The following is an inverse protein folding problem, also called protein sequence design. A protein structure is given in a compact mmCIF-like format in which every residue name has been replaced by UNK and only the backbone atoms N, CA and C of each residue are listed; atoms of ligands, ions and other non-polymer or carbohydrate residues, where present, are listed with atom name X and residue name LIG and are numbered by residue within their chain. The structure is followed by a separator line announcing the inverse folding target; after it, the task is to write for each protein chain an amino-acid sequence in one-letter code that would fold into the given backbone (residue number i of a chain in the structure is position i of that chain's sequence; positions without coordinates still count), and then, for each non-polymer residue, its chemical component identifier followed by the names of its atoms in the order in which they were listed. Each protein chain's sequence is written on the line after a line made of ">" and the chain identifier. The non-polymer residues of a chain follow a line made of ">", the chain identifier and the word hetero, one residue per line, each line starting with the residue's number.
data_IF_314567015647
#
_entry.id   IF_314567015647
#
_cell.length_a   1.000
_cell.length_b   1.000
_cell.length_c   1.000
_cell.angle_alpha   90.00
_cell.angle_beta   90.00
_cell.angle_gamma   90.00
#
_symmetry.space_group_name_H-M   'P 1'
#
loop_
_entity.id
_entity.type
_entity.pdbx_description
1 polymer ?
#
# COMPACT_ATOMS: atom_id res chain seq x y z
N UNK A 1 17.32 -10.41 -20.07
CA UNK A 1 17.70 -9.09 -19.26
C UNK A 1 17.46 -9.38 -17.63
N UNK A 2 18.34 -8.76 -17.16
CA UNK A 2 18.59 -9.06 -15.81
C UNK A 2 17.45 -7.45 -15.19
N UNK A 3 16.96 -7.98 -14.33
CA UNK A 3 15.01 -6.69 -13.47
C UNK A 3 16.34 -6.15 -12.86
N UNK A 4 16.09 -4.55 -12.79
CA UNK A 4 16.33 -4.16 -11.77
C UNK A 4 15.71 -3.52 -10.01
N UNK A 5 15.96 -4.44 -9.64
CA UNK A 5 14.78 -3.71 -7.92
C UNK A 5 15.53 -2.60 -6.79
N UNK A 6 15.18 -1.28 -7.07
CA UNK A 6 15.92 -0.35 -6.59
C UNK A 6 14.82 -0.77 -4.85
N UNK A 7 16.14 -0.82 -3.86
CA UNK A 7 15.38 -1.02 -2.55
C UNK A 7 15.66 0.35 -1.83
N UNK A 8 15.27 0.95 -1.10
CA UNK A 8 14.68 1.89 -0.72
C UNK A 8 14.63 1.61 1.21
N UNK A 9 15.01 1.31 2.03
CA UNK A 9 14.98 0.78 3.29
C UNK A 9 14.32 1.83 4.22
N UNK A 10 14.73 3.29 3.76
CA UNK A 10 13.95 4.39 4.95
C UNK A 10 14.36 4.66 6.25
N UNK A 11 13.52 4.62 6.92
CA UNK A 11 13.87 4.60 8.51
C UNK A 11 13.56 3.47 9.60
N UNK A 12 13.44 3.81 10.80
CA UNK A 12 13.15 3.11 12.15
C UNK A 12 13.34 1.32 11.50
N UNK A 13 12.28 0.40 11.56
CA UNK A 13 11.99 -0.53 11.29
C UNK A 13 12.64 -1.08 9.46
N UNK A 14 12.47 0.06 8.82
CA UNK A 14 12.68 -0.40 7.58
C UNK A 14 13.68 -1.01 6.97
N UNK A 15 15.01 -0.74 7.55
CA UNK A 15 16.14 -2.07 7.42
C UNK A 15 15.71 -3.18 7.37
N UNK A 16 15.56 -4.26 8.76
CA UNK A 16 14.93 -5.04 8.94
C UNK A 16 14.22 -6.05 8.39
N UNK A 17 13.26 -4.75 7.76
CA UNK A 17 11.85 -5.20 6.92
C UNK A 17 12.17 -5.83 5.18
N UNK A 18 12.80 -4.94 4.93
CA UNK A 18 13.59 -4.89 3.59
C UNK A 18 14.37 -5.80 3.23
N UNK A 19 15.21 -5.90 4.38
CA UNK A 19 16.42 -7.22 4.09
C UNK A 19 15.70 -8.79 4.20
N UNK A 20 14.76 -8.57 4.75
CA UNK A 20 13.73 -9.92 4.63
C UNK A 20 13.14 -10.10 3.44
N UNK A 21 12.55 -9.42 2.94
CA UNK A 21 11.80 -8.83 1.72
C UNK A 21 12.87 -9.59 0.33
N UNK A 22 13.97 -8.82 0.87
CA UNK A 22 14.80 -9.50 -0.20
C UNK A 22 15.72 -10.51 -0.05
N UNK A 23 15.65 -11.26 0.96
CA UNK A 23 16.23 -12.72 1.07
C UNK A 23 15.00 -13.47 0.60
N UNK A 24 13.70 -13.36 0.33
CA UNK A 24 13.07 -13.93 0.14
C UNK A 24 12.70 -13.69 -1.38
N UNK A 25 13.06 -12.41 -1.68
CA UNK A 25 13.09 -11.84 -3.67
C UNK A 25 14.21 -13.21 -4.25
N UNK A 26 15.20 -13.08 -3.37
CA UNK A 26 16.23 -13.68 -3.58
C UNK A 26 16.18 -15.09 -3.77
N UNK A 27 15.55 -16.18 -2.95
CA UNK A 27 15.22 -17.30 -3.17
C UNK A 27 14.17 -17.58 -3.98
N UNK A 28 12.95 -16.47 -4.18
CA UNK A 28 12.32 -17.11 -5.24
C UNK A 28 12.88 -16.41 -7.03
N UNK A 29 13.39 -15.82 -6.57
CA UNK A 29 14.49 -15.71 -7.78
C UNK A 29 15.66 -16.65 -8.40
N UNK A 30 16.07 -17.54 -7.43
CA UNK A 30 16.88 -18.66 -7.37
C UNK A 30 15.84 -20.02 -7.84
N UNK A 31 14.76 -20.06 -7.81
CA UNK A 31 13.88 -21.20 -7.67
C UNK A 31 13.26 -21.13 -9.06
N UNK A 32 12.96 -19.68 -9.67
CA UNK A 32 12.10 -19.33 -10.47
C UNK A 32 13.22 -18.95 -12.04
N UNK A 33 14.44 -18.67 -11.67
CA UNK A 33 15.38 -18.45 -12.74
C UNK A 33 15.08 -16.64 -13.21
N UNK A 34 14.68 -16.15 -11.94
CA UNK A 34 14.36 -14.60 -12.38
C UNK A 34 15.17 -13.63 -12.44
N UNK A 35 16.82 -13.58 -12.61
CA UNK A 35 17.99 -12.72 -13.13
C UNK A 35 17.56 -11.60 -12.58
N UNK A 36 17.31 -11.03 -10.70
CA UNK A 36 17.08 -10.42 -10.23
C UNK A 36 18.01 -9.55 -9.60
N UNK A 37 18.07 -8.15 -10.20
CA UNK A 37 19.29 -7.28 -9.41
C UNK A 37 19.12 -6.47 -9.03
N UNK A 38 19.71 -6.27 -7.53
CA UNK A 38 19.39 -5.37 -6.50
C UNK A 38 20.63 -3.84 -6.16
N UNK A 39 19.68 -2.78 -6.07
CA UNK A 39 20.24 -1.85 -5.61
C UNK A 39 19.60 -0.81 -4.51
N UNK A 40 20.64 -0.49 -3.43
CA UNK A 40 20.24 0.08 -2.35
C UNK A 40 20.26 1.79 -2.35
N UNK A 41 19.77 2.45 -2.25
CA UNK A 41 19.71 3.36 -1.98
C UNK A 41 18.93 4.43 -0.80
N UNK A 42 19.62 5.29 -0.38
CA UNK A 42 18.49 5.83 1.03
C UNK A 42 17.71 7.04 0.59
N UNK A 43 16.61 6.97 1.32
CA UNK A 43 15.88 8.11 1.72
C UNK A 43 15.12 8.48 2.94
N UNK A 44 14.29 9.64 3.17
CA UNK A 44 13.44 9.41 4.50
C UNK A 44 14.70 10.23 5.20
N UNK A 45 14.90 10.01 6.93
CA UNK A 45 15.37 10.75 7.55
C UNK A 45 16.78 10.24 7.77
N UNK A 46 17.10 9.10 7.64
CA UNK A 46 18.18 8.70 7.08
C UNK A 46 19.13 9.42 5.98
N UNK A 47 18.49 9.56 5.13
CA UNK A 47 18.97 10.79 3.77
C UNK A 47 19.35 11.90 4.21
N UNK A 48 18.08 12.43 4.90
CA UNK A 48 18.70 13.76 5.23
C UNK A 48 19.65 13.91 6.33
N UNK A 49 19.62 12.87 7.16
CA UNK A 49 21.51 13.41 8.19
C UNK A 49 22.88 13.02 7.23
N UNK A 50 22.26 11.82 6.17
CA UNK A 50 23.84 11.96 5.35
C UNK A 50 24.16 13.23 4.97
N UNK A 51 22.75 13.63 4.20
CA UNK A 51 23.01 14.67 2.80
C UNK A 51 22.13 15.75 3.00
N UNK A 52 21.27 16.18 3.96
CA UNK A 52 20.62 17.70 4.12
C UNK A 52 19.18 17.31 3.24
N UNK A 53 19.28 16.05 2.73
CA UNK A 53 17.90 16.13 1.85
C UNK A 53 16.76 14.60 1.83
N UNK A 54 15.60 14.34 2.40
CA UNK A 54 15.25 13.36 2.36
C UNK A 54 15.14 12.77 1.58
N UNK A 55 15.36 13.21 0.43
CA UNK A 55 15.00 12.07 -0.91
C UNK A 55 16.61 13.11 -2.15
N UNK A 56 17.46 12.35 -1.77
CA UNK A 56 18.24 12.57 -2.71
C UNK A 56 18.29 12.47 -4.34
N UNK A 57 18.86 13.57 -5.31
CA UNK A 57 18.52 13.49 -6.80
C UNK A 57 18.74 11.99 -6.99
N UNK A 58 20.40 11.08 -6.56
CA UNK A 58 20.54 9.94 -7.74
C UNK A 58 19.58 8.71 -6.76
N UNK A 59 18.95 8.97 -5.40
CA UNK A 59 17.91 8.02 -5.12
C UNK A 59 16.57 7.91 -6.53
N UNK A 60 16.50 9.41 -6.62
CA UNK A 60 14.86 9.58 -7.46
C UNK A 60 15.32 9.03 -8.89
N UNK A 61 16.59 8.81 -9.48
CA UNK A 61 16.97 8.93 -10.78
C UNK A 61 17.40 7.15 -11.07
N UNK A 62 17.76 6.40 -9.71
CA UNK A 62 17.71 5.17 -10.16
C UNK A 62 16.69 4.67 -9.69
N UNK A 63 15.49 5.36 -8.85
CA UNK A 63 14.29 4.71 -8.96
C UNK A 63 13.69 4.55 -10.07
N UNK A 64 13.92 6.25 -11.05
CA UNK A 64 12.97 6.15 -12.49
C UNK A 64 13.90 5.44 -13.45
N UNK A 65 14.79 4.53 -13.00
CA UNK A 65 15.72 3.76 -14.18
C UNK A 65 15.61 2.20 -13.78
N UNK A 66 14.48 2.06 -12.29
CA UNK A 66 14.69 0.89 -11.67
C UNK A 66 13.19 0.00 -12.98
N UNK A 67 13.22 -1.41 -12.90
CA UNK A 67 11.74 -2.08 -12.99
C UNK A 67 10.64 -1.75 -12.26
N UNK A 68 11.27 -2.24 -10.80
CA UNK A 68 10.27 -1.62 -9.47
C UNK A 68 11.49 -1.24 -8.46
N UNK A 69 10.55 -0.45 -7.20
CA UNK A 69 11.51 -0.09 -6.11
C UNK A 69 10.84 -0.54 -5.06
N UNK A 70 11.16 -1.56 -4.19
CA UNK A 70 10.73 -1.86 -2.95
C UNK A 70 11.13 -0.52 -1.86
N UNK A 71 10.41 -0.07 -0.98
CA UNK A 71 10.30 0.72 0.17
C UNK A 71 9.90 0.29 1.33
N UNK A 72 10.75 0.79 1.88
CA UNK A 72 10.60 0.09 3.64
C UNK A 72 9.23 1.18 4.32
N UNK A 73 9.78 1.98 5.10
CA UNK A 73 9.36 3.12 5.78
C UNK A 73 10.34 4.74 6.14
N UNK A 74 9.47 5.38 6.64
CA UNK A 74 10.16 6.59 6.89
C UNK A 74 9.12 7.55 7.56
N UNK A 75 10.01 8.32 8.49
CA UNK A 75 9.78 9.08 9.53
C UNK A 75 10.45 8.72 11.33
N UNK A 76 10.03 9.50 11.91
CA UNK A 76 10.49 9.19 13.25
C UNK A 76 10.40 10.49 13.89
N UNK A 77 10.23 10.60 15.57
CA UNK A 77 10.41 11.64 16.25
C UNK A 77 11.74 12.82 16.30
N UNK A 78 13.03 11.76 15.91
CA UNK A 78 14.34 12.72 15.61
C UNK A 78 13.53 14.02 15.01
N UNK A 79 13.10 13.83 13.52
CA UNK A 79 13.07 14.64 12.63
C UNK A 79 11.88 15.82 12.95
N UNK A 80 11.01 15.78 14.00
CA UNK A 80 9.91 16.45 13.81
C UNK A 80 9.84 17.91 14.18
N UNK A 81 11.18 18.78 14.73
CA UNK A 81 11.64 20.03 14.51
C UNK A 81 12.39 20.33 13.12
N UNK A 82 12.26 19.33 11.82
CA UNK A 82 13.03 20.00 11.00
C UNK A 82 11.59 20.62 10.42
N UNK A 83 12.59 22.00 9.23
CA UNK A 83 11.79 22.53 8.37
C UNK A 83 10.77 21.25 7.50
N UNK A 84 9.59 21.65 7.36
CA UNK A 84 8.61 21.31 6.78
C UNK A 84 8.55 20.26 5.12
N UNK A 85 9.77 20.68 4.53
CA UNK A 85 9.98 20.82 3.19
C UNK A 85 11.65 19.38 3.34
N UNK A 86 11.57 19.84 4.70
CA UNK A 86 12.92 18.74 4.84
C UNK A 86 12.71 17.54 5.98
N UNK A 87 11.21 17.06 5.87
CA UNK A 87 11.01 16.01 6.83
C UNK A 87 10.96 15.12 5.67
N UNK A 88 11.03 13.78 6.53
CA UNK A 88 11.60 12.01 6.03
C UNK A 88 10.22 12.06 5.46
N UNK A 89 8.62 12.50 5.06
CA UNK A 89 7.54 12.29 4.63
C UNK A 89 7.86 12.74 2.76
N UNK A 90 9.09 13.98 2.97
CA UNK A 90 8.95 14.46 1.73
C UNK A 90 9.37 13.60 0.69
N UNK A 91 10.41 12.29 1.44
CA UNK A 91 10.77 11.36 0.57
C UNK A 91 9.92 10.32 -0.35
N UNK A 92 8.61 10.37 0.09
CA UNK A 92 7.42 9.32 -0.25
C UNK A 92 6.84 10.05 -1.62
N UNK A 93 6.40 11.20 -0.96
CA UNK A 93 5.64 12.16 -1.78
C UNK A 93 6.58 12.66 -3.49
N UNK A 94 7.91 12.63 -2.42
CA UNK A 94 8.38 12.77 -4.01
C UNK A 94 9.08 12.03 -5.16
N UNK A 95 9.25 10.71 -4.54
CA UNK A 95 8.82 9.53 -5.22
C UNK A 95 7.46 9.12 -5.99
N UNK A 96 6.45 9.41 -5.45
CA UNK A 96 5.17 9.73 -5.62
C UNK A 96 5.11 10.36 -6.73
N UNK A 97 5.32 11.64 -6.83
CA UNK A 97 5.34 12.67 -8.07
C UNK A 97 6.16 12.24 -8.96
N UNK A 98 7.69 11.89 -8.93
CA UNK A 98 8.81 11.48 -9.84
C UNK A 98 8.66 10.37 -10.54
N UNK A 99 8.02 9.26 -10.42
CA UNK A 99 7.73 8.11 -11.01
C UNK A 99 6.06 8.54 -11.29
N UNK A 100 5.34 9.14 -11.26
CA UNK A 100 4.33 9.47 -11.67
C UNK A 100 2.79 8.49 -11.23
N UNK A 101 3.04 8.01 -9.58
CA UNK A 101 2.59 6.75 -9.29
C UNK A 101 1.23 7.64 -8.87
N UNK A 102 -0.02 6.51 -9.61
CA UNK A 102 -1.11 7.33 -9.92
C UNK A 102 -2.53 6.67 -8.89
N UNK A 103 -2.26 4.87 -9.13
CA UNK A 103 -3.30 4.14 -8.43
C UNK A 103 -2.31 3.08 -7.26
N UNK A 104 -2.84 3.50 -5.51
CA UNK A 104 -2.44 2.77 -4.83
C UNK A 104 -3.56 1.99 -4.45
N UNK A 105 -2.72 0.58 -4.48
CA UNK A 105 -3.39 -0.70 -4.37
C UNK A 105 -3.18 -1.13 -3.36
N UNK A 106 -4.46 -1.86 -2.16
CA UNK A 106 -4.38 -1.78 -1.01
C UNK A 106 -5.11 -3.04 -0.63
N UNK A 107 -4.50 -4.54 -0.70
CA UNK A 107 -5.14 -5.56 -0.54
C UNK A 107 -5.62 -5.56 0.73
N UNK A 108 -6.60 -6.06 0.96
CA UNK A 108 -7.06 -6.55 2.88
C UNK A 108 -7.44 -7.53 2.51
N UNK A 109 -6.70 -8.86 2.75
CA UNK A 109 -7.12 -10.21 2.70
C UNK A 109 -6.98 -10.59 3.96
N UNK A 110 -7.91 -11.44 4.69
CA UNK A 110 -7.53 -12.26 6.30
C UNK A 110 -7.93 -13.32 5.70
N UNK A 111 -6.74 -13.64 6.03
CA UNK A 111 -6.22 -15.54 6.63
C UNK A 111 -6.50 -16.32 7.20
N UNK A 112 -6.99 -17.30 7.01
CA UNK A 112 -7.50 -18.40 7.79
C UNK A 112 -6.92 -18.11 9.12
N UNK A 113 -5.55 -18.16 9.42
CA UNK A 113 -4.69 -18.13 10.48
C UNK A 113 -4.81 -17.42 11.46
N UNK A 114 -5.58 -16.10 10.90
CA UNK A 114 -5.83 -14.95 11.45
C UNK A 114 -7.02 -14.35 11.80
N UNK A 115 -8.15 -14.81 11.68
CA UNK A 115 -9.64 -14.42 11.82
C UNK A 115 -9.61 -14.58 13.15
N UNK A 116 -9.46 -15.09 13.91
CA UNK A 116 -9.66 -15.14 15.54
C UNK A 116 -9.00 -13.34 15.86
N UNK A 117 -8.05 -13.13 15.25
CA UNK A 117 -6.90 -11.53 15.52
C UNK A 117 -7.85 -10.38 15.06
N UNK A 118 -8.66 -10.69 14.33
CA UNK A 118 -9.62 -9.43 13.98
C UNK A 118 -10.74 -8.75 15.38
N UNK A 119 -10.64 -7.65 15.27
CA UNK A 119 -12.00 -7.53 16.25
C UNK A 119 -13.47 -7.19 15.88
N UNK A 120 -13.66 -7.60 14.68
CA UNK A 120 -14.64 -7.94 14.59
C UNK A 120 -15.14 -9.85 14.61
N UNK A 121 -16.36 -10.19 14.71
CA UNK A 121 -16.91 -11.44 14.52
C UNK A 121 -16.32 -11.94 13.96
N UNK A 122 -16.24 -13.90 13.88
CA UNK A 122 -15.09 -14.61 12.79
C UNK A 122 -16.26 -14.67 11.51
N UNK A 123 -17.32 -14.86 11.49
CA UNK A 123 -18.48 -15.22 10.70
C UNK A 123 -18.56 -13.61 9.77
N UNK A 124 -18.40 -12.39 10.07
CA UNK A 124 -18.52 -11.43 10.17
C UNK A 124 -16.67 -11.33 8.76
N UNK A 125 -15.55 -11.64 9.54
CA UNK A 125 -14.11 -11.35 8.52
C UNK A 125 -13.68 -12.67 7.52
N UNK A 126 -14.28 -13.66 8.03
CA UNK A 126 -13.82 -14.58 7.17
C UNK A 126 -14.02 -15.17 6.03
N UNK A 127 -13.28 -14.55 5.25
CA UNK A 127 -13.06 -15.62 3.40
C UNK A 127 -12.82 -13.85 3.25
N UNK A 128 -13.06 -12.70 3.67
CA UNK A 128 -12.67 -11.43 3.24
C UNK A 128 -11.38 -11.17 2.41
N UNK A 129 -11.98 -10.55 1.14
CA UNK A 129 -10.60 -10.74 0.20
C UNK A 129 -11.41 -9.46 -0.66
N UNK A 130 -11.08 -8.18 -0.78
CA UNK A 130 -10.87 -6.64 -0.96
C UNK A 130 -9.66 -6.00 -1.55
N UNK A 131 -9.52 -5.73 -2.70
CA UNK A 131 -8.81 -4.37 -3.41
C UNK A 131 -9.01 -3.12 -2.88
N UNK A 132 -8.47 -2.52 -2.50
CA UNK A 132 -9.36 -0.79 -2.48
C UNK A 132 -7.50 -0.79 -3.21
N UNK A 133 -8.78 0.41 -4.47
CA UNK A 133 -7.65 0.88 -5.63
C UNK A 133 -8.33 1.96 -5.57
N UNK A 134 -7.14 3.48 -4.67
CA UNK A 134 -7.06 4.72 -4.06
C UNK A 134 -6.50 5.69 -5.32
N UNK A 135 -7.01 6.69 -5.78
CA UNK A 135 -6.59 7.44 -6.61
C UNK A 135 -5.30 8.29 -5.71
N UNK A 136 -4.47 8.60 -6.49
CA UNK A 136 -3.39 9.01 -5.53
C UNK A 136 -2.14 10.09 -5.39
N UNK A 137 -2.66 10.91 -6.72
CA UNK A 137 -2.41 12.02 -7.11
C UNK A 137 -2.94 13.18 -7.35
N UNK A 138 -4.68 13.25 -7.10
CA UNK A 138 -5.39 13.78 -7.63
C UNK A 138 -5.74 14.58 -5.90
N UNK A 139 -7.09 14.73 -6.26
CA UNK A 139 -7.46 15.28 -5.24
C UNK A 139 -7.39 16.58 -3.83
N UNK A 140 -7.59 16.49 -3.07
CA UNK A 140 -8.00 17.65 -1.81
C UNK A 140 -6.48 17.44 -1.49
N UNK A 141 -5.50 16.48 -1.91
CA UNK A 141 -4.03 16.23 -1.08
C UNK A 141 -3.16 17.14 -2.04
N UNK A 142 -3.60 17.35 -3.39
CA UNK A 142 -2.78 17.79 -4.35
C UNK A 142 -3.34 19.47 -4.96
N UNK A 143 -4.48 19.36 -4.30
CA UNK A 143 -5.32 20.60 -4.36
C UNK A 143 -4.62 21.93 -4.04
N UNK A 144 -4.90 22.82 -4.97
CA UNK A 144 -4.81 24.44 -3.90
C UNK A 144 -4.75 24.60 -2.24
N UNK A 145 -4.54 25.45 -1.72
CA UNK A 145 -4.54 25.46 -0.36
C UNK A 145 -3.92 26.85 0.68
N UNK A 146 -5.01 27.08 0.95
CA UNK A 146 -4.32 28.60 2.16
C UNK A 146 -4.06 27.72 4.21
N UNK A 147 -3.23 28.10 4.74
CA UNK A 147 -3.33 27.41 5.72
C UNK A 147 -3.69 29.07 6.89
N UNK A 148 -3.25 29.71 6.50
CA UNK A 148 -4.05 31.20 7.14
C UNK A 148 -4.27 32.59 6.23
N UNK A 149 -5.66 32.89 6.41
CA UNK A 149 -5.82 34.21 5.56
C UNK A 149 -6.96 34.94 6.23
N UNK A 150 -7.04 35.99 5.91
CA UNK A 150 -8.30 36.98 6.72
C UNK A 150 -9.23 37.04 5.69
N UNK A 151 -10.40 36.64 6.42
CA UNK A 151 -11.77 36.54 5.89
C UNK A 151 -12.92 37.39 6.22
N UNK A 152 -13.49 38.37 5.77
CA UNK A 152 -14.67 38.78 6.74
C UNK A 152 -14.38 39.05 8.04
N UNK A 153 -12.50 39.53 8.58
CA UNK A 153 -12.15 39.64 9.83
C UNK A 153 -12.24 38.71 10.77
N UNK A 154 -12.08 37.24 10.10
CA UNK A 154 -12.15 36.62 10.58
C UNK A 154 -10.49 35.66 9.87
N UNK A 155 -9.71 34.59 10.75
CA UNK A 155 -8.64 33.45 10.45
C UNK A 155 -9.55 32.53 9.75
N UNK A 156 -9.23 32.06 8.62
CA UNK A 156 -9.77 30.71 7.73
C UNK A 156 -8.37 30.40 7.35
N UNK A 157 -8.97 28.69 6.94
CA UNK A 157 -7.87 28.36 6.12
C UNK A 157 -8.97 27.13 5.06
N UNK A 158 -8.37 26.81 3.89
CA UNK A 158 -9.20 26.10 3.16
C UNK A 158 -8.14 25.36 2.47
N UNK A 159 -8.58 24.14 1.64
CA UNK A 159 -8.19 23.03 0.49
C UNK A 159 -8.86 23.28 -0.36
N UNK A 160 -9.06 23.08 -1.50
CA UNK A 160 -8.99 22.50 -2.52
C UNK A 160 -9.22 21.51 -3.16
N UNK A 161 -10.27 20.47 -3.02
CA UNK A 161 -10.43 19.27 -4.14
C UNK A 161 -11.33 19.37 -5.54
N UNK A 162 -10.08 18.83 -6.22
CA UNK A 162 -10.21 19.04 -8.07
C UNK A 162 -10.44 17.67 -8.00
N UNK A 163 -10.81 17.27 -8.96
CA UNK A 163 -10.17 16.00 -10.08
C UNK A 163 -10.74 15.65 -11.35
N UNK A 164 -10.12 15.82 -12.56
CA UNK A 164 -10.49 15.84 -14.18
C UNK A 164 -10.94 14.58 -14.51
N UNK A 165 -11.45 14.40 -15.25
CA UNK A 165 -11.78 13.47 -16.43
C UNK A 165 -11.11 12.31 -16.30
N UNK A 166 -9.46 12.51 -16.82
CA UNK A 166 -8.61 11.72 -17.64
C UNK A 166 -7.86 11.40 -16.01
N UNK A 167 -8.12 11.60 -14.39
CA UNK A 167 -7.55 11.42 -13.49
C UNK A 167 -8.10 9.88 -13.65
N UNK A 168 -9.94 10.60 -13.02
CA UNK A 168 -11.00 9.79 -13.41
C UNK A 168 -10.97 9.10 -14.20
N UNK A 169 -10.64 8.58 -15.20
CA UNK A 169 -10.80 7.33 -16.19
C UNK A 169 -9.76 6.36 -15.77
N UNK A 170 -8.63 7.28 -15.84
CA UNK A 170 -7.34 6.06 -15.55
C UNK A 170 -7.19 5.08 -14.62
N UNK A 171 -7.93 5.89 -13.69
CA UNK A 171 -7.87 4.99 -11.80
C UNK A 171 -8.88 4.51 -12.27
N UNK A 172 -10.06 4.21 -12.65
CA UNK A 172 -11.05 3.54 -12.99
C UNK A 172 -11.09 2.28 -14.01
N UNK A 173 -10.14 2.61 -14.98
CA UNK A 173 -9.69 1.64 -16.32
C UNK A 173 -9.23 0.68 -14.99
N UNK A 174 -8.37 1.03 -14.56
CA UNK A 174 -7.08 -0.07 -13.80
C UNK A 174 -8.54 -0.52 -12.94
N UNK A 175 -9.02 -0.03 -12.07
CA UNK A 175 -10.08 -0.96 -11.00
C UNK A 175 -11.10 -1.86 -11.84
N UNK A 176 -11.40 -1.41 -13.26
CA UNK A 176 -12.00 -2.17 -13.89
C UNK A 176 -11.28 -3.77 -14.28
N UNK A 177 -9.99 -3.39 -14.94
CA UNK A 177 -8.80 -4.42 -15.45
C UNK A 177 -8.38 -5.69 -14.00
N UNK A 178 -8.22 -4.62 -12.94
CA UNK A 178 -8.34 -5.84 -11.57
C UNK A 178 -9.25 -6.52 -11.45
N UNK A 179 -10.39 -6.05 -11.49
CA UNK A 179 -11.66 -7.02 -11.02
C UNK A 179 -11.50 -8.02 -12.22
N UNK A 180 -11.49 -8.07 -13.09
CA UNK A 180 -11.61 -9.18 -14.64
C UNK A 180 -10.57 -10.16 -13.90
N UNK A 181 -10.07 -9.77 -13.07
CA UNK A 181 -8.74 -11.04 -12.45
C UNK A 181 -9.14 -11.38 -11.47
N UNK A 182 -10.33 -10.72 -10.77
CA UNK A 182 -11.32 -11.52 -9.59
C UNK A 182 -12.34 -12.11 -9.50
N UNK A 183 -13.39 -11.10 -9.35
CA UNK A 183 -14.49 -11.34 -9.10
C UNK A 183 -15.65 -10.96 -10.11
N UNK A 184 -15.07 -10.33 -11.00
CA UNK A 184 -15.97 -8.87 -12.08
C UNK A 184 -17.07 -8.28 -11.09
N UNK A 185 -15.72 -7.47 -10.04
CA UNK A 185 -17.03 -6.65 -9.15
C UNK A 185 -16.24 -5.85 -9.03
N UNK A 186 -16.81 -4.43 -9.37
CA UNK A 186 -16.28 -2.58 -8.92
C UNK A 186 -17.12 -2.25 -8.19
N UNK A 187 -16.92 -1.54 -6.56
CA UNK A 187 -17.85 -0.68 -6.20
C UNK A 187 -16.83 0.73 -5.95
N UNK A 188 -17.53 1.60 -6.91
CA UNK A 188 -17.51 3.13 -7.08
C UNK A 188 -17.55 3.54 -5.85
N UNK A 189 -16.88 4.25 -4.72
CA UNK A 189 -17.53 5.32 -3.65
C UNK A 189 -16.77 6.52 -3.89
N UNK A 190 -17.71 7.17 -3.88
CA UNK A 190 -17.85 8.77 -3.83
C UNK A 190 -19.03 9.95 -2.62
N UNK A 191 -18.53 10.82 -2.62
CA UNK A 191 -20.01 11.33 -1.93
C UNK A 191 -20.74 12.38 -2.78
N UNK A 192 -21.19 12.04 -3.74
CA UNK A 192 -22.09 12.36 -5.20
C UNK A 192 -23.41 13.41 -4.58
N UNK A 193 -23.71 13.01 -3.44
CA UNK A 193 -25.02 14.04 -2.94
C UNK A 193 -24.60 15.04 -2.37
N UNK A 194 -23.36 15.55 -2.08
CA UNK A 194 -22.64 16.76 -1.88
C UNK A 194 -21.47 17.33 -2.20
N UNK A 195 -20.72 16.50 -3.23
CA UNK A 195 -19.70 17.14 -4.18
C UNK A 195 -19.89 17.56 -5.74
N UNK A 196 -19.31 18.18 -5.76
CA UNK A 196 -19.24 18.14 -7.35
C UNK A 196 -17.99 17.09 -8.31
N UNK A 197 -16.73 17.39 -6.99
CA UNK A 197 -15.69 15.97 -8.03
C UNK A 197 -16.28 14.84 -7.85
N UNK A 198 -17.32 14.39 -6.54
CA UNK A 198 -17.68 13.20 -7.07
C UNK A 198 -18.91 13.10 -7.65
N UNK A 199 -19.58 13.96 -8.18
CA UNK A 199 -20.52 14.18 -9.02
C UNK A 199 -19.94 14.28 -10.75
N UNK A 200 -18.73 14.65 -11.06
CA UNK A 200 -17.92 14.28 -11.93
C UNK A 200 -17.36 12.91 -12.04
N UNK A 201 -16.87 12.34 -10.74
CA UNK A 201 -16.33 10.66 -10.55
C UNK A 201 -17.33 10.01 -11.17
N UNK A 202 -18.23 10.23 -10.12
CA UNK A 202 -19.55 9.12 -10.82
C UNK A 202 -19.77 9.06 -12.27
N UNK A 203 -20.40 9.87 -12.92
CA UNK A 203 -20.27 10.21 -14.32
C UNK A 203 -19.47 9.76 -15.14
N UNK A 204 -18.01 9.76 -14.67
CA UNK A 204 -17.29 9.60 -15.88
C UNK A 204 -16.62 7.82 -15.31
N UNK A 205 -16.89 6.92 -14.24
CA UNK A 205 -16.96 5.94 -13.92
C UNK A 205 -18.12 5.01 -14.50
N UNK A 206 -19.29 5.63 -14.92
CA UNK A 206 -20.18 5.04 -15.54
C UNK A 206 -19.91 4.99 -16.89
N UNK A 207 -19.44 6.22 -17.78
CA UNK A 207 -19.08 6.10 -19.19
C UNK A 207 -17.61 4.81 -19.32
N UNK A 208 -16.70 4.81 -18.31
CA UNK A 208 -15.56 3.58 -18.09
C UNK A 208 -16.52 2.53 -18.47
N UNK A 209 -17.45 2.05 -17.39
CA UNK A 209 -18.06 0.79 -17.39
C UNK A 209 -19.20 0.25 -18.43
N UNK A 210 -19.10 1.30 -19.72
CA UNK A 210 -19.62 0.85 -20.74
C UNK A 210 -18.66 0.35 -21.51
N UNK A 211 -17.28 0.49 -21.32
CA UNK A 211 -16.37 -0.61 -22.08
C UNK A 211 -16.33 -2.13 -21.15
N UNK A 212 -16.56 -2.23 -20.15
CA UNK A 212 -16.28 -3.52 -19.71
C UNK A 212 -17.59 -4.05 -19.16
N UNK A 213 -18.72 -4.81 -19.92
CA UNK A 213 -20.23 -5.42 -19.91
C UNK A 213 -20.29 -6.34 -18.71
N UNK A 214 -18.73 -6.91 -18.10
CA UNK A 214 -18.81 -8.37 -17.98
C UNK A 214 -18.53 -7.74 -16.03
N UNK A 215 -18.26 -6.94 -16.18
CA UNK A 215 -18.07 -5.83 -14.88
C UNK A 215 -19.27 -5.79 -14.14
N UNK A 216 -19.51 -6.25 -12.77
CA UNK A 216 -20.55 -5.36 -12.17
C UNK A 216 -20.20 -3.88 -11.14
N UNK A 217 -20.62 -3.09 -11.82
CA UNK A 217 -20.60 -1.55 -11.28
C UNK A 217 -21.25 -1.55 -9.71
N UNK A 218 -20.88 -1.19 -9.43
CA UNK A 218 -21.96 -0.83 -8.17
C UNK A 218 -21.00 0.74 -7.37
N UNK A 219 -22.35 1.43 -7.07
CA UNK A 219 -21.87 2.95 -6.44
C UNK A 219 -22.49 3.17 -4.97
N UNK A 220 -21.42 3.12 -4.05
CA UNK A 220 -22.10 3.54 -2.65
C UNK A 220 -21.29 4.81 -2.61
N UNK A 221 -21.90 5.62 -1.30
CA UNK A 221 -21.79 6.88 -0.57
C UNK A 221 -20.53 6.38 0.28
N UNK A 222 -19.54 6.97 0.45
CA UNK A 222 -18.35 6.54 1.27
C UNK A 222 -18.97 6.54 2.60
N UNK A 223 -19.79 6.92 3.63
CA UNK A 223 -20.44 6.48 4.71
C UNK A 223 -20.85 5.36 4.79
N UNK A 224 -21.39 5.45 3.57
CA UNK A 224 -22.21 3.77 3.59
C UNK A 224 -21.13 2.66 3.52
N UNK A 225 -20.44 3.03 2.92
CA UNK A 225 -19.08 1.73 2.32
C UNK A 225 -18.17 1.92 3.97
N UNK A 226 -18.17 2.96 4.46
CA UNK A 226 -17.35 2.38 5.86
C UNK A 226 -18.37 1.73 6.60
N UNK A 227 -19.75 1.99 6.84
CA UNK A 227 -20.41 0.84 7.25
C UNK A 227 -20.27 -0.47 7.03
N UNK A 228 -20.09 -0.64 5.63
CA UNK A 228 -20.67 -1.81 4.63
C UNK A 228 -19.33 -2.65 4.98
N UNK A 229 -18.03 -1.83 4.92
CA UNK A 229 -16.73 -2.64 5.81
C UNK A 229 -16.81 -3.74 6.86
N UNK A 230 -17.57 -2.98 7.82
CA UNK A 230 -17.69 -3.50 9.68
C UNK A 230 -18.68 -4.20 9.50
N UNK A 231 -19.98 -4.33 8.62
CA UNK A 231 -21.12 -5.16 8.61
C UNK A 231 -20.91 -6.06 7.17
N UNK A 232 -20.21 -6.16 6.59
CA UNK A 232 -20.05 -7.35 5.35
C UNK A 232 -19.25 -7.12 4.53
N UNK A 233 -17.98 -7.01 4.78
CA UNK A 233 -16.41 -6.74 3.58
C UNK A 233 -16.61 -7.66 2.81
N UNK A 234 -16.85 -9.17 2.86
CA UNK A 234 -16.70 -10.14 1.86
C UNK A 234 -17.75 -9.41 0.51
N UNK A 235 -18.62 -8.89 0.63
CA UNK A 235 -19.51 -8.41 -0.05
C UNK A 235 -18.66 -7.74 -1.21
N UNK A 236 -17.82 -7.15 -0.56
CA UNK A 236 -16.61 -6.04 -1.92
C UNK A 236 -15.83 -7.30 -2.62
N UNK A 237 -15.41 -6.59 -3.84
CA UNK A 237 -14.32 -7.33 -4.46
C UNK A 237 -12.85 -6.32 -5.13
N UNK A 238 -13.47 -5.53 -5.86
CA UNK A 238 -12.62 -4.20 -5.78
C UNK A 238 -13.61 -3.33 -5.88
N UNK A 239 -13.25 -1.92 -5.13
CA UNK A 239 -13.22 -0.50 -4.37
C UNK A 239 -12.33 0.49 -5.29
N UNK A 240 -12.97 1.08 -5.84
CA UNK A 240 -12.38 2.41 -6.52
C UNK A 240 -12.73 3.31 -5.75
N UNK A 241 -11.90 4.60 -5.82
CA UNK A 241 -12.37 5.48 -4.83
C UNK A 241 -11.30 6.96 -4.78
N UNK A 242 -11.33 8.07 -5.06
CA UNK A 242 -10.78 9.40 -4.22
C UNK A 242 -9.84 9.18 -3.34
N UNK A 243 -8.66 10.11 -3.38
CA UNK A 243 -7.48 10.20 -2.60
C UNK A 243 -7.91 10.08 -1.09
N UNK A 244 -8.49 11.01 -0.63
CA UNK A 244 -8.62 11.42 0.91
C UNK A 244 -10.16 10.05 1.15
N UNK A 245 -10.55 9.77 0.31
CA UNK A 245 -12.08 8.93 1.38
C UNK A 245 -11.40 7.15 0.40
N UNK A 246 -10.43 6.66 -0.25
CA UNK A 246 -8.77 5.56 -0.06
C UNK A 246 -8.44 5.81 1.33
N UNK A 247 -8.18 6.68 1.05
CA UNK A 247 -6.74 6.56 2.95
C UNK A 247 -7.80 6.26 3.39
N UNK A 248 -8.58 6.87 4.02
CA UNK A 248 -9.91 6.58 5.97
C UNK A 248 -10.39 5.05 5.30
N UNK A 249 -10.63 4.93 4.18
CA UNK A 249 -11.40 3.18 4.02
C UNK A 249 -10.73 2.08 3.96
N UNK A 250 -9.26 2.46 3.59
CA UNK A 250 -8.19 1.37 3.30
C UNK A 250 -7.38 1.29 4.73
N UNK A 251 -7.58 2.34 5.74
CA UNK A 251 -6.64 2.08 7.24
C UNK A 251 -8.01 1.29 8.22
N UNK A 252 -9.49 1.48 7.62
CA UNK A 252 -10.92 1.18 8.40
C UNK A 252 -10.60 0.05 7.58
N UNK A 253 -10.42 -0.94 6.75
CA UNK A 253 -10.23 -1.74 6.38
C UNK A 253 -8.82 -2.86 6.60
N UNK A 254 -7.85 -2.33 7.24
CA UNK A 254 -6.57 -2.57 7.41
C UNK A 254 -6.87 -3.72 8.95
N UNK A 255 -8.22 -3.04 9.56
CA UNK A 255 -8.46 -3.22 10.95
C UNK A 255 -9.03 -4.87 10.99
N UNK A 256 -9.45 -5.41 9.63
CA UNK A 256 -10.20 -6.46 9.64
C UNK A 256 -8.93 -7.65 9.45
N UNK A 257 -8.03 -7.17 9.27
CA UNK A 257 -6.44 -8.26 9.42
C UNK A 257 -5.79 -8.79 10.43
N UNK A 258 -6.46 -7.80 11.14
CA UNK A 258 -5.78 -7.99 12.82
C UNK A 258 -4.76 -7.73 13.06
N UNK A 259 -3.08 -7.24 12.52
CA UNK A 259 -2.73 -6.81 12.17
C UNK A 259 -1.68 -5.62 10.97
N UNK A 260 -1.48 -4.58 11.14
CA UNK A 260 -0.93 -3.48 10.30
C UNK A 260 0.05 -4.46 9.57
N UNK A 261 0.79 -4.95 10.63
CA UNK A 261 1.93 -5.89 9.47
C UNK A 261 1.90 -6.83 8.78
N UNK A 262 0.47 -7.58 8.43
CA UNK A 262 -0.24 -8.02 7.54
C UNK A 262 -0.38 -7.35 6.67
N UNK A 263 -0.24 -5.96 5.85
CA UNK A 263 -0.81 -5.16 4.69
C UNK A 263 0.63 -4.81 3.83
N UNK A 264 0.24 -5.61 2.56
CA UNK A 264 0.92 -5.01 1.31
C UNK A 264 0.65 -3.68 0.87
N UNK A 265 1.34 -2.77 0.26
CA UNK A 265 0.45 -1.67 -0.43
C UNK A 265 1.70 -1.99 -1.95
N UNK A 266 0.72 -1.56 -2.66
CA UNK A 266 1.60 -0.86 -4.44
C UNK A 266 0.78 0.29 -5.21
N UNK A 267 1.77 1.13 -5.51
CA UNK A 267 1.67 2.25 -6.12
C UNK A 267 1.93 2.18 -7.36
N UNK A 268 1.35 1.84 -8.14
CA UNK A 268 1.87 1.89 -9.64
C UNK A 268 1.42 3.59 -10.16
N UNK A 269 2.52 3.28 -11.35
CA UNK A 269 2.85 4.51 -12.10
C UNK A 269 2.72 4.20 -13.75
N UNK A 270 3.13 5.11 -14.58
CA UNK A 270 3.32 4.71 -15.89
C UNK A 270 4.37 3.95 -16.07
N UNK A 271 5.74 3.88 -15.30
CA UNK A 271 6.96 3.19 -16.27
C UNK A 271 6.99 2.16 -14.79
N UNK A 272 7.70 2.74 -13.48
CA UNK A 272 8.29 2.28 -12.93
C UNK A 272 7.42 2.28 -11.32
N UNK A 273 6.94 1.37 -10.77
CA UNK A 273 5.73 1.13 -9.41
C UNK A 273 6.31 1.25 -7.91
N UNK A 274 6.34 1.10 -7.06
CA UNK A 274 7.10 1.44 -6.11
C UNK A 274 5.72 0.55 -4.77
N UNK A 275 6.29 -0.12 -3.62
CA UNK A 275 5.86 -1.70 -3.39
C UNK A 275 6.40 -0.99 -1.66
N UNK A 276 5.88 -0.89 -1.07
CA UNK A 276 5.75 -1.00 0.52
C UNK A 276 4.75 -1.34 1.60
N UNK A 277 5.07 -1.57 2.28
CA UNK A 277 3.70 -1.82 3.57
C UNK A 277 3.09 -0.60 4.09
N UNK A 278 1.80 -0.77 4.21
CA UNK A 278 0.88 0.13 5.03
C UNK A 278 1.39 0.77 6.03
N UNK A 279 2.09 0.38 7.07
CA UNK A 279 3.12 0.37 8.28
C UNK A 279 3.67 1.55 8.39
N UNK A 280 3.97 2.61 9.25
CA UNK A 280 5.41 3.25 9.26
C UNK A 280 6.55 2.60 9.39
N UNK A 281 7.85 3.60 9.76
CA UNK A 281 8.90 3.28 10.75
C UNK A 281 9.00 2.54 11.79
N UNK A 282 7.78 2.74 12.80
CA UNK A 282 7.73 2.11 13.84
C UNK A 282 9.50 2.84 15.09
N UNK A 283 10.04 3.54 14.91
CA UNK A 283 11.11 3.90 15.54
C UNK A 283 11.72 3.38 16.86
N UNK A 284 10.16 3.09 17.50
CA UNK A 284 10.68 2.54 19.12
C UNK A 284 10.60 1.22 19.52
N UNK A 285 10.74 0.23 18.55
CA UNK A 285 11.45 -1.29 17.87
C UNK A 285 12.25 -1.13 17.08
N UNK A 286 12.56 -0.20 16.71
CA UNK A 286 14.08 -0.30 15.28
C UNK A 286 14.78 -0.68 16.02
N UNK A 287 15.83 -1.75 15.33
CA UNK A 287 16.82 -2.37 15.60
C UNK A 287 16.53 -3.52 16.98
N UNK A 288 15.29 -3.60 17.56
CA UNK A 288 15.14 -5.12 18.18
C UNK A 288 14.91 -6.15 17.71
N UNK A 289 14.58 -5.72 16.22
CA UNK A 289 14.87 -7.27 15.79
C UNK A 289 13.23 -8.24 15.83
N UNK A 290 12.28 -7.29 16.04
CA UNK A 290 10.58 -8.09 16.56
C UNK A 290 10.01 -7.38 15.68
N UNK A 291 10.47 -7.02 14.58
CA UNK A 291 9.44 -5.93 13.71
C UNK A 291 8.77 -7.57 12.67
N UNK A 292 7.21 -7.25 12.27
CA UNK A 292 6.55 -8.12 11.65
C UNK A 292 7.40 -8.05 9.75
N UNK A 293 7.92 -9.06 9.16
CA UNK A 293 8.77 -8.50 8.26
C UNK A 293 7.16 -8.70 6.92
N UNK A 294 6.11 -9.17 7.61
CA UNK A 294 5.40 -9.86 6.14
C UNK A 294 4.41 -9.26 5.29
N UNK A 295 4.61 -7.86 5.78
CA UNK A 295 3.45 -6.72 5.10
C UNK A 295 4.39 -6.73 3.72
N UNK A 296 5.61 -6.17 3.99
CA UNK A 296 7.13 -6.09 3.49
C UNK A 296 7.58 -6.98 2.43
N UNK A 297 7.31 -8.49 3.00
CA UNK A 297 7.15 -9.62 1.91
C UNK A 297 6.41 -9.42 1.05
N UNK A 298 5.18 -9.52 1.31
CA UNK A 298 3.94 -9.67 0.61
C UNK A 298 4.09 -8.18 -0.61
N UNK A 299 4.63 -7.14 -0.08
CA UNK A 299 4.66 -5.79 -0.95
C UNK A 299 5.42 -6.70 -2.15
N UNK A 300 6.59 -7.48 -1.60
CA UNK A 300 7.68 -7.95 -2.83
C UNK A 300 6.83 -9.02 -3.41
N UNK A 301 6.04 -9.68 -3.38
CA UNK A 301 5.27 -10.40 -4.14
C UNK A 301 4.08 -9.95 -4.96
N UNK A 302 3.73 -8.25 -4.45
CA UNK A 302 2.68 -7.66 -5.23
C UNK A 302 3.89 -6.77 -6.69
N UNK A 303 5.44 -6.89 -6.20
CA UNK A 303 5.92 -6.08 -6.97
C UNK A 303 6.59 -7.48 -7.94
N UNK A 304 6.69 -8.73 -7.75
CA UNK A 304 6.88 -9.67 -9.20
C UNK A 304 5.61 -9.58 -9.64
N UNK A 305 4.29 -9.65 -8.89
CA UNK A 305 3.04 -9.93 -9.91
C UNK A 305 2.45 -8.31 -10.37
N UNK A 306 2.76 -7.49 -10.41
CA UNK A 306 2.24 -6.01 -11.52
C UNK A 306 3.70 -5.52 -11.70
N UNK A 307 4.37 -5.56 -11.20
CA UNK A 307 5.24 -4.93 -12.59
C UNK A 307 6.51 -5.92 -13.27
N UNK A 308 6.83 -6.92 -12.97
CA UNK A 308 7.56 -7.99 -13.26
C UNK A 308 6.44 -9.32 -14.53
N UNK A 309 5.34 -9.22 -14.27
CA UNK A 309 4.32 -10.25 -14.63
C UNK A 309 4.92 -11.76 -14.00
N UNK A 310 5.16 -12.30 -13.05
CA UNK A 310 5.98 -13.00 -12.45
C UNK A 310 5.19 -13.92 -11.33
N UNK A 311 3.59 -13.99 -12.25
CA UNK A 311 2.73 -14.41 -11.12
C UNK A 311 2.27 -15.84 -10.40
N UNK A 312 3.29 -16.44 -10.69
CA UNK A 312 3.81 -18.19 -10.56
C UNK A 312 4.84 -17.61 -9.12
N UNK A 313 5.66 -16.77 -9.10
CA UNK A 313 6.42 -16.71 -7.91
C UNK A 313 5.85 -15.74 -7.01
N UNK A 314 5.35 -14.93 -7.77
CA UNK A 314 4.15 -13.84 -6.57
C UNK A 314 3.29 -14.90 -5.42
N UNK A 315 2.67 -16.10 -6.31
CA UNK A 315 1.90 -16.51 -5.87
C UNK A 315 2.76 -17.68 -4.36
N UNK A 316 4.25 -18.09 -4.86
CA UNK A 316 4.83 -18.91 -4.28
C UNK A 316 5.25 -18.25 -3.05
N UNK A 317 4.99 -17.17 -2.75
CA UNK A 317 5.45 -16.13 -1.49
C UNK A 317 4.41 -15.69 -0.93
N UNK A 318 3.14 -15.52 -1.22
CA UNK A 318 1.90 -15.58 -0.76
C UNK A 318 1.90 -16.82 -0.04
N UNK A 319 1.29 -18.28 -0.62
CA UNK A 319 1.39 -19.76 -0.07
C UNK A 319 2.59 -19.89 1.18
N UNK A 320 3.97 -19.30 0.99
CA UNK A 320 4.51 -19.57 1.84
C UNK A 320 4.57 -18.77 3.30
N UNK A 321 3.61 -17.79 3.26
CA UNK A 321 3.21 -16.75 4.02
C UNK A 321 2.42 -17.05 5.07
N UNK A 322 1.32 -17.93 4.28
CA UNK A 322 0.15 -18.68 5.35
C UNK A 322 0.38 -19.89 5.40
N UNK A 323 1.22 -20.46 4.77
CA UNK A 323 1.90 -21.73 5.58
C UNK A 323 2.50 -21.69 6.84
N UNK A 324 3.70 -20.44 7.06
CA UNK A 324 3.99 -20.01 7.80
C UNK A 324 3.14 -19.77 9.34
N UNK A 325 2.49 -18.53 8.67
CA UNK A 325 1.13 -18.65 9.78
C UNK A 325 0.34 -19.43 10.30
N UNK A 326 0.27 -20.46 9.17
CA UNK A 326 -0.47 -22.11 9.81
C UNK A 326 -0.02 -23.01 10.54
N UNK A 327 1.50 -23.07 10.46
CA UNK A 327 2.53 -23.31 11.33
C UNK A 327 2.03 -22.85 12.73
N UNK A 328 1.74 -21.87 13.27
CA UNK A 328 1.67 -21.20 14.25
C UNK A 328 2.78 -20.06 14.06
N UNK A 329 3.17 -19.60 13.41
CA UNK A 329 4.34 -18.61 13.93
C UNK A 329 3.49 -17.10 13.68
N UNK A 330 4.14 -16.63 15.15
CA UNK A 330 3.72 -15.40 15.33
C UNK A 330 4.87 -14.37 15.79
N UNK A 331 4.89 -13.01 15.28
CA UNK A 331 5.19 -11.90 15.55
C UNK A 331 4.95 -11.43 16.45
N UNK A 332 5.78 -10.24 17.57
CA UNK A 332 5.02 -9.81 18.88
C UNK A 332 3.70 -9.21 18.58
N UNK A 333 3.39 -8.45 17.46
CA UNK A 333 2.12 -7.87 17.53
C UNK A 333 1.19 -8.64 16.94
N UNK A 334 1.22 -10.54 16.73
CA UNK A 334 0.61 -11.70 16.49
C UNK A 334 0.38 -12.05 17.66
N UNK A 335 1.36 -12.58 18.49
CA UNK A 335 1.30 -13.32 19.16
C UNK A 335 0.18 -13.24 20.60
N UNK A 336 -0.04 -14.78 20.74
CA UNK A 336 -1.10 -15.28 22.10
C UNK A 336 -0.32 -16.18 22.29
N UNK A 337 -0.33 -16.94 23.76
CA UNK A 337 -0.12 -17.96 24.21
C UNK A 337 -0.25 -19.27 23.41
N UNK A 338 0.18 -19.77 23.34
CA UNK A 338 0.08 -21.19 22.31
C UNK A 338 0.31 -21.15 21.15
N UNK A 339 1.07 -20.45 20.26
CA UNK A 339 1.45 -20.36 19.29
C UNK A 339 3.23 -20.13 19.13
N UNK A 340 3.61 -20.22 18.27
CA UNK A 340 5.10 -20.16 18.02
C UNK A 340 5.74 -19.16 18.17
N UNK A 341 6.59 -18.21 19.26
CA UNK A 341 6.72 -17.04 19.10
C UNK A 341 7.84 -16.85 17.92
N UNK A 342 7.90 -16.08 16.92
CA UNK A 342 9.07 -15.16 16.16
C UNK A 342 9.28 -14.12 16.27
N UNK A 343 10.79 -13.65 15.78
CA UNK A 343 11.17 -12.18 15.71
C UNK A 343 11.11 -12.19 14.32
N UNK A 344 11.54 -11.10 13.98
CA UNK A 344 11.59 -10.22 12.37
C UNK A 344 12.68 -11.88 11.75
N UNK A 345 13.76 -12.29 11.85
CA UNK A 345 14.90 -13.16 11.74
C UNK A 345 13.94 -14.81 11.68
N UNK A 346 13.55 -14.91 12.46
CA UNK A 346 12.72 -16.29 12.62
C UNK A 346 11.52 -16.35 11.64
N UNK A 347 10.36 -15.51 11.92
CA UNK A 347 9.29 -15.53 10.79
C UNK A 347 9.89 -15.38 9.72
N UNK A 348 11.04 -14.50 8.95
CA UNK A 348 11.68 -15.07 7.65
C UNK A 348 11.94 -16.41 7.55
N UNK A 349 12.64 -16.68 8.30
CA UNK A 349 12.83 -18.09 7.81
C UNK A 349 11.91 -19.09 7.93
N UNK A 350 10.78 -18.77 8.48
CA UNK A 350 9.41 -20.02 8.51
C UNK A 350 8.97 -19.72 7.31
N UNK A 351 8.90 -18.31 6.24
CA UNK A 351 8.64 -17.87 5.42
C UNK A 351 9.71 -19.04 4.25
N UNK A 352 10.88 -18.55 4.32
CA UNK A 352 11.75 -19.31 3.28
C UNK A 352 11.80 -20.77 2.99
N UNK A 353 11.33 -21.42 4.50
CA UNK A 353 11.34 -22.90 4.51
C UNK A 353 10.16 -23.34 3.55
N UNK A 354 9.02 -22.27 2.70
CA UNK A 354 8.18 -23.11 2.07
C UNK A 354 7.99 -22.40 0.94
N UNK A 355 9.24 -21.67 0.40
CA UNK A 355 9.64 -21.77 -0.75
C UNK A 355 10.51 -22.52 -1.38
#
# INVERSE_FOLDING_TARGET
>A
MSKKIVIIPGDGIGQEITDSAVAVLKKVSDKYNLNLEFESHPAGGTAYDLCGTPLPQTTLEAAQNADAVLFGAVGGPKWDNVEPTLRPEKAVLGLRKGLGLYANLRPIKVADALVEYSPLKEEIVKGTDVLIVRELIGGIYFGDKCESEIYEGNERAWDLENYSVPEVNRIVEFAMQAAKKRKNKVTSVDKSNVLATSRLWRRTTAKVAEKYPEITLENLYVDNCAMQLAINPSQFDVIVTGNLFGDILSDEAAVLSGSIGMLPSASIGKSTSLYEPIHGSAPDIAGKGIANPLATILSAAMLLRYSLDEQEAATCIEQAVDKALAQGYRTPDLYKEGFIKADTKTMTEAVLKHI
#
